data_IF_858903720884
#
_entry.id   IF_858903720884
#
_cell.length_a   1.000
_cell.length_b   1.000
_cell.length_c   1.000
_cell.angle_alpha   90.00
_cell.angle_beta   90.00
_cell.angle_gamma   90.00
#
_symmetry.space_group_name_H-M   'P 1'
#
loop_
_entity.id
_entity.type
_entity.pdbx_description
1 polymer ?
#
# COMPACT_ATOMS: atom_id res chain seq x y z
N UNK A 1 -19.03 -7.57 -15.43
CA UNK A 1 -18.09 -6.76 -15.07
C UNK A 1 -16.93 -7.60 -14.93
N UNK A 2 -17.10 -8.14 -13.62
CA UNK A 2 -15.94 -8.85 -12.77
C UNK A 2 -15.30 -9.94 -13.85
N UNK A 3 -15.88 -10.75 -14.75
CA UNK A 3 -15.84 -11.68 -15.75
C UNK A 3 -14.78 -11.39 -16.84
N UNK A 4 -15.52 -10.19 -17.78
CA UNK A 4 -14.89 -9.18 -18.20
C UNK A 4 -13.50 -8.63 -18.16
N UNK A 5 -13.43 -8.11 -17.07
CA UNK A 5 -11.79 -7.85 -16.72
C UNK A 5 -11.10 -8.54 -16.00
N UNK A 6 -11.60 -9.61 -15.53
CA UNK A 6 -10.31 -11.23 -15.65
C UNK A 6 -9.79 -11.66 -16.91
N UNK A 7 -11.11 -11.77 -17.87
CA UNK A 7 -10.62 -12.25 -19.57
C UNK A 7 -9.56 -10.80 -19.83
N UNK A 8 -9.82 -9.76 -19.64
CA UNK A 8 -8.98 -8.99 -20.63
C UNK A 8 -7.60 -8.94 -19.94
N UNK A 9 -7.19 -9.28 -18.95
CA UNK A 9 -5.71 -8.85 -18.61
C UNK A 9 -5.68 -10.38 -18.20
N UNK A 10 -6.14 -11.32 -18.64
CA UNK A 10 -5.54 -13.11 -18.12
C UNK A 10 -5.58 -13.37 -17.32
N UNK A 11 -6.02 -13.26 -16.38
CA UNK A 11 -6.01 -13.62 -14.82
C UNK A 11 -6.94 -14.95 -15.22
N UNK A 12 -5.96 -15.68 -14.85
CA UNK A 12 -6.56 -17.41 -14.70
C UNK A 12 -7.08 -17.83 -13.35
N UNK A 13 -6.74 -17.07 -12.24
CA UNK A 13 -7.56 -17.11 -11.26
C UNK A 13 -8.72 -16.78 -10.84
N UNK A 14 -9.05 -15.60 -11.72
CA UNK A 14 -10.48 -15.05 -11.78
C UNK A 14 -10.33 -14.30 -10.43
N UNK A 15 -9.32 -13.98 -9.74
CA UNK A 15 -8.61 -12.91 -8.67
C UNK A 15 -8.86 -11.46 -8.80
N UNK A 16 -10.00 -11.17 -9.62
CA UNK A 16 -10.37 -9.34 -9.36
C UNK A 16 -11.22 -9.37 -9.51
N UNK A 17 -12.12 -8.33 -8.22
CA UNK A 17 -13.49 -8.53 -8.38
C UNK A 17 -13.53 -6.82 -8.64
N UNK A 18 -14.73 -6.55 -9.64
CA UNK A 18 -15.54 -5.67 -9.27
C UNK A 18 -16.46 -5.06 -8.80
N UNK A 19 -16.76 -4.36 -7.67
CA UNK A 19 -17.72 -3.28 -6.68
C UNK A 19 -18.11 -2.47 -7.19
N UNK A 20 -19.53 -2.43 -7.36
CA UNK A 20 -20.46 -1.07 -7.40
C UNK A 20 -20.00 -0.23 -6.76
N UNK A 21 -19.20 1.13 -7.46
CA UNK A 21 -18.99 2.04 -6.14
C UNK A 21 -18.91 3.05 -7.34
N UNK A 22 -19.49 4.27 -7.46
CA UNK A 22 -19.14 5.48 -7.97
C UNK A 22 -17.56 5.61 -7.31
N UNK A 23 -17.17 5.92 -6.37
CA UNK A 23 -15.41 6.01 -5.57
C UNK A 23 -14.50 5.68 -6.40
N UNK A 24 -13.37 5.92 -7.30
CA UNK A 24 -12.31 5.18 -7.67
C UNK A 24 -11.83 5.05 -6.51
N UNK A 25 -11.37 3.30 -6.19
CA UNK A 25 -11.00 2.57 -5.69
C UNK A 25 -10.03 1.48 -6.30
N UNK A 26 -9.20 1.17 -6.23
CA UNK A 26 -8.14 -0.13 -6.30
C UNK A 26 -7.73 -0.37 -5.24
N UNK A 27 -7.62 -1.85 -4.50
CA UNK A 27 -6.94 -2.20 -3.73
C UNK A 27 -6.95 -3.87 -3.56
N UNK A 28 -6.03 -4.34 -2.34
CA UNK A 28 -5.60 -5.90 -2.47
C UNK A 28 -6.53 -5.99 -1.24
N UNK A 29 -6.82 -7.75 -1.03
CA UNK A 29 -7.70 -8.00 0.09
C UNK A 29 -7.70 -9.82 0.15
N UNK A 30 -7.54 -9.73 1.23
CA UNK A 30 -7.40 -11.13 1.68
C UNK A 30 -5.82 -11.93 2.14
N UNK A 31 -6.03 -13.03 3.16
CA UNK A 31 -4.25 -13.32 3.87
C UNK A 31 -3.67 -14.63 2.88
N UNK A 32 -4.70 -15.53 2.80
CA UNK A 32 -3.72 -16.72 1.82
C UNK A 32 -3.65 -17.00 0.06
N UNK A 33 -5.45 -16.38 0.02
CA UNK A 33 -5.33 -15.77 -1.70
C UNK A 33 -5.43 -14.83 -1.71
N UNK A 34 -5.12 -13.81 -1.23
CA UNK A 34 -5.58 -12.15 -2.11
C UNK A 34 -6.26 -12.21 -3.22
N UNK A 35 -6.83 -11.03 -3.03
CA UNK A 35 -8.02 -10.67 -4.27
C UNK A 35 -7.56 -9.16 -4.70
N UNK A 36 -7.87 -8.61 -5.86
CA UNK A 36 -7.92 -7.41 -6.24
C UNK A 36 -9.37 -6.85 -6.19
N UNK A 37 -9.58 -5.77 -5.97
CA UNK A 37 -10.63 -5.25 -5.53
C UNK A 37 -10.59 -3.90 -6.39
N UNK A 38 -11.26 -3.70 -7.26
CA UNK A 38 -11.98 -2.43 -8.12
C UNK A 38 -13.07 -1.87 -8.33
N UNK A 39 -13.24 -1.03 -8.36
CA UNK A 39 -14.72 -0.17 -7.95
C UNK A 39 -15.18 0.01 -9.65
N UNK A 40 -16.17 0.36 -9.67
CA UNK A 40 -17.04 0.89 -11.00
C UNK A 40 -16.50 1.93 -11.75
N UNK A 41 -16.33 3.17 -10.74
CA UNK A 41 -15.80 4.22 -10.79
C UNK A 41 -14.08 4.63 -11.15
N UNK A 42 -13.64 3.18 -10.74
CA UNK A 42 -11.85 3.54 -11.42
C UNK A 42 -12.17 2.86 -12.54
N UNK A 43 -12.56 1.87 -13.26
CA UNK A 43 -12.83 1.41 -14.91
C UNK A 43 -13.31 2.56 -15.72
N UNK A 44 -14.30 3.60 -14.87
CA UNK A 44 -14.56 4.44 -15.88
C UNK A 44 -13.69 5.66 -16.09
N UNK A 45 -12.44 5.87 -15.17
CA UNK A 45 -11.94 7.21 -14.31
C UNK A 45 -10.55 6.53 -15.60
N UNK A 46 -10.30 5.44 -15.30
CA UNK A 46 -8.56 5.25 -15.93
C UNK A 46 -8.74 4.44 -17.47
N UNK A 47 -7.83 5.03 -18.45
CA UNK A 47 -7.87 4.42 -19.79
C UNK A 47 -7.36 2.85 -19.38
N UNK A 48 -7.40 1.97 -20.85
CA UNK A 48 -6.69 0.59 -20.72
C UNK A 48 -4.73 1.02 -20.16
N UNK A 49 -3.89 1.18 -20.31
CA UNK A 49 -2.99 1.63 -19.97
C UNK A 49 -3.04 2.05 -18.94
N UNK A 50 -3.68 2.75 -18.55
CA UNK A 50 -3.35 3.40 -17.00
C UNK A 50 -3.85 2.03 -16.13
N UNK A 51 -5.26 1.86 -16.55
CA UNK A 51 -5.69 0.20 -15.53
C UNK A 51 -4.85 -0.90 -15.32
N UNK A 52 -4.10 -1.29 -16.66
CA UNK A 52 -2.98 -2.32 -16.69
C UNK A 52 -2.05 -2.06 -16.01
N UNK A 53 -1.72 -1.00 -15.85
CA UNK A 53 -0.75 -0.15 -14.56
C UNK A 53 -1.04 -0.66 -13.43
N UNK A 54 -2.86 -0.51 -12.72
CA UNK A 54 -2.70 -0.65 -11.82
C UNK A 54 -3.09 -1.76 -11.68
N UNK A 55 -3.22 -2.96 -12.55
CA UNK A 55 -3.84 -4.05 -11.65
C UNK A 55 -1.77 -4.72 -11.97
N UNK A 56 -1.21 -4.59 -12.52
CA UNK A 56 -0.01 -4.93 -12.18
C UNK A 56 1.10 -4.22 -10.73
N UNK A 57 0.40 -2.99 -10.74
CA UNK A 57 0.54 -2.78 -9.19
C UNK A 57 0.24 -3.78 -7.81
N UNK A 58 -1.40 -3.99 -8.07
CA UNK A 58 -2.33 -4.28 -7.37
C UNK A 58 -1.63 -5.95 -7.45
N UNK A 59 -1.23 -6.39 -8.27
CA UNK A 59 -0.64 -7.87 -8.66
C UNK A 59 0.68 -7.72 -7.48
N UNK A 60 1.36 -7.13 -7.32
CA UNK A 60 2.21 -7.13 -6.66
C UNK A 60 2.06 -7.05 -5.26
N UNK A 61 1.41 -6.01 -4.94
CA UNK A 61 0.58 -6.30 -3.31
C UNK A 61 0.18 -8.09 -3.27
N UNK A 62 -0.64 -8.29 -4.36
CA UNK A 62 -0.99 -9.97 -3.72
C UNK A 62 0.04 -10.47 -3.79
N UNK A 63 0.68 -10.78 -4.64
CA UNK A 63 2.06 -11.91 -5.02
C UNK A 63 3.12 -11.29 -3.53
N UNK A 64 2.95 -10.30 -3.21
CA UNK A 64 4.38 -10.12 -1.54
C UNK A 64 3.09 -10.51 -0.45
N UNK A 65 1.54 -10.83 -0.70
CA UNK A 65 1.16 -10.90 0.39
C UNK A 65 0.72 -9.58 1.58
N UNK A 66 0.97 -7.82 0.77
CA UNK A 66 0.95 -7.29 1.48
C UNK A 66 -0.31 -7.03 2.77
N UNK A 67 -1.12 -7.30 2.49
CA UNK A 67 -2.60 -6.96 3.87
C UNK A 67 -2.18 -8.08 4.66
N UNK A 68 -1.62 -9.07 4.40
CA UNK A 68 -1.18 -9.92 5.43
C UNK A 68 -0.44 -9.31 6.52
N UNK A 69 0.73 -8.99 5.96
CA UNK A 69 2.29 -8.93 6.44
C UNK A 69 1.70 -7.05 7.35
N UNK A 70 1.20 -6.00 6.51
CA UNK A 70 0.88 -4.82 7.36
C UNK A 70 -0.22 -4.95 8.27
N UNK A 71 -1.38 -5.93 8.34
CA UNK A 71 -2.22 -6.33 9.17
C UNK A 71 -1.27 -6.82 10.40
N UNK A 72 -0.35 -8.13 10.20
CA UNK A 72 0.33 -7.98 11.10
C UNK A 72 1.52 -7.22 12.06
N UNK A 73 1.76 -6.33 10.94
CA UNK A 73 2.40 -5.33 11.85
C UNK A 73 1.88 -3.98 12.33
N UNK A 74 0.68 -4.13 11.90
CA UNK A 74 -0.65 -3.20 12.73
C UNK A 74 -1.14 -3.92 14.18
N UNK A 75 -0.95 -5.31 14.07
CA UNK A 75 -1.31 -6.23 15.22
C UNK A 75 -0.44 -5.99 16.68
N UNK A 76 0.95 -5.85 16.20
CA UNK A 76 2.24 -5.59 16.84
C UNK A 76 2.54 -4.21 17.10
N UNK A 77 2.26 -3.26 16.38
CA UNK A 77 2.14 -2.16 16.80
C UNK A 77 0.93 -1.62 17.59
N UNK A 78 -0.44 -2.36 17.70
CA UNK A 78 -1.13 -2.34 18.68
C UNK A 78 -0.87 -2.56 19.72
N UNK A 79 -0.31 -3.92 19.65
CA UNK A 79 0.28 -4.53 20.92
C UNK A 79 0.81 -4.36 21.79
N UNK A 80 2.50 -3.56 20.87
CA UNK A 80 3.68 -3.08 21.41
C UNK A 80 3.24 -1.56 21.23
N UNK A 81 1.97 -1.05 21.57
CA UNK A 81 1.53 0.62 21.22
C UNK A 81 2.54 1.64 22.19
N UNK A 82 2.97 1.08 23.56
CA UNK A 82 4.36 1.50 23.92
C UNK A 82 5.86 1.79 23.54
N UNK A 83 6.14 0.97 22.18
CA UNK A 83 7.41 0.89 21.85
C UNK A 83 6.93 1.53 20.17
N UNK A 84 7.23 2.84 20.60
CA UNK A 84 7.55 3.53 19.29
C UNK A 84 8.39 3.43 17.61
N UNK A 85 8.92 2.53 18.02
CA UNK A 85 9.61 1.76 16.94
C UNK A 85 8.72 0.91 16.22
N UNK A 86 7.59 0.51 16.38
CA UNK A 86 6.85 -0.38 15.70
C UNK A 86 5.71 0.48 15.06
N UNK A 87 5.08 1.38 15.50
CA UNK A 87 4.56 2.08 15.36
C UNK A 87 5.31 2.64 13.15
N UNK A 88 7.04 3.02 13.86
CA UNK A 88 7.89 3.58 12.92
C UNK A 88 8.34 2.30 11.50
N UNK A 89 7.98 1.45 11.92
CA UNK A 89 8.30 0.23 10.74
C UNK A 89 7.20 -0.37 10.50
N UNK A 90 5.89 0.15 10.79
CA UNK A 90 4.46 -0.11 10.01
C UNK A 90 4.05 0.36 8.94
N UNK A 91 4.83 2.05 9.37
CA UNK A 91 4.52 3.39 8.34
C UNK A 91 5.59 2.87 7.14
N UNK A 92 6.68 3.21 7.73
CA UNK A 92 7.92 2.66 6.79
C UNK A 92 7.76 1.30 5.92
N UNK A 93 7.28 0.30 6.41
CA UNK A 93 6.86 -0.93 5.26
C UNK A 93 5.43 -0.64 4.46
N UNK A 94 4.50 0.43 4.68
CA UNK A 94 3.54 0.82 3.95
C UNK A 94 4.32 1.98 2.46
N UNK A 95 5.11 2.32 3.08
CA UNK A 95 5.98 3.40 1.87
C UNK A 95 6.97 2.68 1.29
N UNK A 96 7.81 1.52 1.60
CA UNK A 96 8.59 1.07 0.93
C UNK A 96 7.53 -0.14 0.05
N UNK A 97 6.44 -0.49 0.23
CA UNK A 97 5.76 -1.66 -0.17
C UNK A 97 5.19 -1.04 -1.73
N UNK A 98 4.41 -0.05 -1.40
CA UNK A 98 3.78 1.03 -2.26
C UNK A 98 4.87 1.57 -3.55
N UNK A 99 6.58 1.80 -3.17
CA UNK A 99 7.22 2.35 -3.52
C UNK A 99 8.01 1.28 -4.37
N UNK A 100 7.58 -0.25 -4.31
CA UNK A 100 8.29 -1.62 -4.62
C UNK A 100 7.12 -1.75 -5.85
N UNK A 101 5.96 -1.60 -5.33
CA UNK A 101 4.69 -1.90 -6.38
C UNK A 101 4.94 -0.92 -7.78
N UNK A 102 5.04 0.74 -7.72
CA UNK A 102 5.22 1.20 -8.72
C UNK A 102 5.99 0.95 -9.18
N UNK A 103 7.68 0.65 -8.98
CA UNK A 103 8.79 0.21 -9.43
C UNK A 103 8.39 -1.19 -10.28
N UNK A 104 7.66 -2.78 -9.59
CA UNK A 104 7.20 -3.11 -10.67
C UNK A 104 6.23 -3.07 -11.94
N UNK A 105 5.26 -2.40 -11.47
CA UNK A 105 4.12 -2.04 -12.37
C UNK A 105 5.12 -1.27 -13.46
N UNK A 106 5.91 -0.34 -13.25
CA UNK A 106 6.63 0.36 -14.40
C UNK A 106 7.63 -0.64 -15.09
N UNK A 107 8.04 -1.77 -14.61
CA UNK A 107 9.15 -2.36 -15.11
C UNK A 107 8.35 -3.38 -15.98
N UNK A 108 7.11 -3.66 -15.61
CA UNK A 108 5.84 -4.60 -16.49
C UNK A 108 5.42 -4.09 -16.93
N UNK A 109 5.53 -2.73 -17.43
CA UNK A 109 4.47 -1.92 -18.00
C UNK A 109 5.91 -1.09 -19.26
N UNK A 110 7.30 -1.13 -18.93
CA UNK A 110 8.08 -0.48 -19.66
C UNK A 110 8.21 0.88 -20.10
N UNK A 111 7.01 1.48 -18.87
CA UNK A 111 6.85 2.72 -19.03
C UNK A 111 5.97 3.54 -17.69
N UNK A 112 6.16 4.16 -17.43
CA UNK A 112 6.05 5.18 -16.08
C UNK A 112 4.69 5.88 -15.91
N UNK A 113 4.48 5.87 -17.59
CA UNK A 113 3.10 7.25 -17.83
C UNK A 113 1.90 6.23 -17.43
N UNK A 114 1.31 5.23 -17.56
CA UNK A 114 0.54 4.16 -16.76
C UNK A 114 0.23 4.72 -15.24
N UNK A 115 1.27 4.00 -14.61
CA UNK A 115 1.08 4.34 -13.14
C UNK A 115 1.05 5.93 -12.94
N UNK A 116 1.69 6.84 -13.47
CA UNK A 116 1.88 8.09 -13.10
C UNK A 116 0.45 8.82 -13.70
N UNK A 117 -0.09 8.92 -14.50
CA UNK A 117 -1.20 8.98 -15.09
C UNK A 117 -2.46 8.88 -14.09
N UNK A 118 -2.56 7.52 -14.07
CA UNK A 118 -3.28 6.73 -13.06
C UNK A 118 -3.72 7.59 -11.58
N UNK A 119 -2.06 7.24 -11.00
CA UNK A 119 -1.74 8.05 -9.57
C UNK A 119 -2.17 9.56 -9.63
N UNK A 120 -2.31 10.45 -10.87
CA UNK A 120 -2.85 11.44 -10.91
C UNK A 120 -4.18 11.79 -11.10
N UNK A 121 -4.71 11.10 -11.41
CA UNK A 121 -5.92 10.92 -11.56
C UNK A 121 -6.97 10.79 -10.44
N UNK A 122 -6.44 9.67 -9.97
CA UNK A 122 -7.18 9.41 -8.21
C UNK A 122 -6.82 10.65 -7.43
N UNK A 123 -5.64 10.95 -7.57
CA UNK A 123 -5.34 11.92 -6.18
C UNK A 123 -5.98 13.29 -6.71
N UNK A 124 -6.28 13.53 -7.81
CA UNK A 124 -7.42 15.06 -8.36
C UNK A 124 -8.85 14.11 -7.93
N UNK A 125 -9.22 13.08 -8.39
CA UNK A 125 -10.78 12.33 -7.59
C UNK A 125 -10.92 12.45 -6.38
N UNK A 126 -9.98 12.13 -5.31
CA UNK A 126 -9.85 11.78 -4.00
C UNK A 126 -9.61 13.15 -3.43
N UNK A 127 -9.33 14.02 -3.61
CA UNK A 127 -9.10 15.46 -3.35
C UNK A 127 -10.71 16.43 -3.36
N UNK A 128 -11.44 15.95 -4.23
CA UNK A 128 -12.52 16.04 -4.50
C UNK A 128 -13.83 15.75 -3.52
N UNK A 129 -13.42 14.39 -3.32
CA UNK A 129 -14.42 13.62 -2.35
C UNK A 129 -14.02 13.25 -1.07
N UNK A 130 -14.84 14.52 0.06
CA UNK A 130 -14.32 14.36 1.87
C UNK A 130 -15.26 13.23 1.89
N UNK A 131 -16.35 12.58 1.77
CA UNK A 131 -17.31 11.88 2.39
C UNK A 131 -17.08 10.88 2.99
N UNK A 132 -16.08 10.08 3.29
CA UNK A 132 -15.58 8.90 3.58
C UNK A 132 -15.00 8.73 4.35
N UNK A 133 -14.73 8.64 5.99
CA UNK A 133 -13.85 8.21 6.30
C UNK A 133 -12.91 6.78 7.18
N UNK A 134 -13.42 6.19 6.29
CA UNK A 134 -13.08 4.25 5.49
C UNK A 134 -12.46 4.04 4.42
N UNK A 135 -12.10 5.29 4.03
CA UNK A 135 -11.06 4.95 3.10
C UNK A 135 -9.47 4.53 3.55
N UNK A 136 -8.76 3.96 3.74
CA UNK A 136 -7.74 2.89 4.22
C UNK A 136 -6.47 4.20 3.54
N UNK A 137 -6.54 4.99 4.84
CA UNK A 137 -5.09 5.58 5.34
C UNK A 137 -3.91 5.95 3.76
N UNK A 138 -4.56 6.68 2.97
CA UNK A 138 -3.43 7.57 1.97
C UNK A 138 -3.30 8.81 2.77
N UNK A 139 -1.91 7.97 3.55
CA UNK A 139 -1.17 8.98 4.14
C UNK A 139 -0.40 9.98 2.81
N UNK A 140 -0.52 11.17 2.95
CA UNK A 140 0.15 12.19 2.49
C UNK A 140 1.06 12.02 1.99
N UNK A 141 2.07 11.35 3.32
CA UNK A 141 3.02 10.94 2.89
C UNK A 141 3.60 10.25 1.92
N UNK A 142 3.23 8.97 1.97
CA UNK A 142 2.93 7.67 1.17
C UNK A 142 3.01 8.13 -0.63
N UNK A 143 1.87 8.97 -0.68
CA UNK A 143 1.56 9.64 -1.51
C UNK A 143 2.58 10.50 -2.26
N UNK A 144 3.03 11.67 -1.43
CA UNK A 144 4.48 12.45 -1.60
C UNK A 144 5.54 11.34 -2.06
N UNK A 145 5.95 10.27 -1.76
CA UNK A 145 7.07 9.78 -1.66
C UNK A 145 6.79 9.10 -3.32
N UNK A 146 5.63 8.65 -3.72
CA UNK A 146 5.42 8.36 -5.25
C UNK A 146 5.60 9.08 -6.05
N UNK A 147 5.38 10.34 -5.86
CA UNK A 147 5.46 11.68 -6.54
C UNK A 147 6.82 11.66 -6.98
N UNK A 148 7.25 11.92 -5.72
CA UNK A 148 9.02 11.89 -5.83
C UNK A 148 9.69 10.98 -6.61
N UNK A 149 9.34 9.60 -6.45
CA UNK A 149 10.04 8.84 -6.95
C UNK A 149 9.39 8.68 -9.04
N UNK A 150 8.59 9.47 -9.14
CA UNK A 150 7.69 9.43 -10.56
C UNK A 150 9.28 10.29 -11.12
N UNK A 151 9.17 11.26 -10.61
CA UNK A 151 9.99 12.52 -11.25
C UNK A 151 11.15 12.52 -10.83
N UNK A 152 11.69 11.90 -10.10
CA UNK A 152 13.30 11.85 -9.83
C UNK A 152 13.68 10.35 -9.29
N UNK A 153 13.34 9.03 -9.87
CA UNK A 153 13.50 7.93 -9.73
C UNK A 153 14.90 7.37 -9.17
N UNK A 154 15.94 8.15 -9.04
CA UNK A 154 17.37 7.64 -8.48
C UNK A 154 17.51 8.65 -6.98
N UNK A 155 16.60 9.81 -6.60
CA UNK A 155 16.31 9.77 -5.56
C UNK A 155 15.92 9.11 -4.31
N UNK A 156 17.07 8.98 -3.55
CA UNK A 156 16.98 8.20 -2.25
C UNK A 156 16.01 8.80 -1.30
N UNK A 157 15.22 8.15 -1.07
CA UNK A 157 13.97 7.76 0.30
C UNK A 157 14.54 8.26 1.59
N UNK A 158 14.05 9.01 2.44
CA UNK A 158 14.88 9.02 4.02
C UNK A 158 14.33 7.93 4.32
N UNK A 159 14.14 6.87 5.02
CA UNK A 159 13.66 5.76 5.57
C UNK A 159 14.41 6.04 6.72
N UNK A 160 15.08 6.82 7.31
CA UNK A 160 15.64 6.38 8.68
C UNK A 160 14.92 6.72 9.45
N UNK A 161 14.94 5.83 10.78
CA UNK A 161 14.53 5.74 12.17
C UNK A 161 15.21 6.79 12.68
N UNK A 162 14.17 7.72 13.24
CA UNK A 162 15.04 8.97 14.34
C UNK A 162 15.71 7.86 15.72
N UNK A 163 17.13 8.37 15.84
CA UNK A 163 17.90 7.77 16.80
C UNK A 163 17.52 7.64 18.16
N UNK A 164 16.74 8.37 18.74
CA UNK A 164 15.39 8.37 19.49
C UNK A 164 14.45 7.11 19.79
N UNK A 165 13.72 6.93 18.67
CA UNK A 165 12.85 5.79 18.41
C UNK A 165 13.71 4.54 18.94
N UNK A 166 15.17 4.59 18.37
CA UNK A 166 15.73 3.02 18.51
C UNK A 166 15.78 3.53 20.31
N UNK A 167 16.57 4.31 20.43
CA UNK A 167 17.22 3.96 21.82
C UNK A 167 15.95 4.10 22.79
N UNK A 168 14.73 4.89 23.01
CA UNK A 168 13.68 4.52 23.33
C UNK A 168 13.02 3.22 23.59
N UNK A 169 12.98 2.52 22.22
CA UNK A 169 12.05 1.08 22.20
C UNK A 169 13.13 0.14 22.67
N UNK A 170 14.69 0.26 22.41
CA UNK A 170 15.25 -0.39 23.75
C UNK A 170 15.35 -0.80 24.52
N UNK A 171 15.23 0.70 25.19
CA UNK A 171 14.97 0.64 27.08
C UNK A 171 13.54 0.57 27.33
N UNK A 172 13.08 0.34 26.76
CA UNK A 172 11.25 -0.06 27.12
C UNK A 172 11.67 -1.76 27.09
N UNK A 173 12.23 -2.04 26.53
CA UNK A 173 12.45 -3.85 25.82
C UNK A 173 13.22 -4.17 27.03
N UNK A 174 14.20 -3.55 27.71
CA UNK A 174 15.05 -3.55 28.68
C UNK A 174 14.41 -4.39 29.63
N UNK A 175 13.81 -2.97 30.19
CA UNK A 175 12.79 -3.22 31.35
C UNK A 175 11.94 -3.88 31.32
N UNK A 176 11.50 -4.00 30.33
CA UNK A 176 10.18 -5.72 30.08
C UNK A 176 10.54 -6.86 30.43
N UNK A 177 11.89 -7.06 29.72
CA UNK A 177 13.14 -8.65 30.53
C UNK A 177 12.94 -8.61 31.71
N UNK A 178 13.68 -7.29 31.98
CA UNK A 178 14.32 -6.85 33.79
C UNK A 178 12.73 -7.69 34.27
N UNK A 179 11.46 -7.04 34.04
CA UNK A 179 10.16 -7.23 34.59
C UNK A 179 10.24 -8.55 34.49
N UNK A 180 10.21 -9.73 33.75
CA UNK A 180 10.00 -10.87 33.56
C UNK A 180 10.76 -11.60 34.51
N UNK A 181 12.22 -11.17 34.53
CA UNK A 181 13.36 -11.83 35.13
C UNK A 181 12.79 -11.65 36.65
N UNK A 182 12.18 -10.73 37.34
CA UNK A 182 12.24 -10.58 38.96
C UNK A 182 11.00 -11.51 39.10
N UNK A 183 9.98 -11.33 38.09
CA UNK A 183 8.51 -11.90 39.02
C UNK A 183 8.47 -13.92 38.68
N UNK A 184 9.91 -14.25 37.99
CA UNK A 184 10.32 -15.68 38.13
C UNK A 184 11.04 -15.88 39.62
#
# INVERSE_FOLDING_TARGET
MTRNVNETFNRVNNDILVVNAEQPLAFTIGFRRPFIVFSTGLIRLLDFDELEAVVEHEAFHQKKYDPLVIFILQLISNALWFVPLTKWCLKNYKIISELSADENAIHKMGTELGISAALLKLIKHGCTDKSFPILVHFSNESVNYRLQQLIDPHKTIPLRAETTTIFVSIYVLVILIGMTIVIV
#
